data_IF_321642606254
#
_entry.id   IF_321642606254
#
_cell.length_a   1.000
_cell.length_b   1.000
_cell.length_c   1.000
_cell.angle_alpha   90.00
_cell.angle_beta   90.00
_cell.angle_gamma   90.00
#
_symmetry.space_group_name_H-M   'P 1'
#
loop_
_entity.id
_entity.type
_entity.pdbx_description
1 polymer ?
#
# COMPACT_ATOMS: atom_id res chain seq x y z
N UNK A 1 14.98 -6.07 11.44
CA UNK A 1 14.88 -5.98 10.34
C UNK A 1 14.49 -5.05 9.79
N UNK A 2 14.61 -4.19 8.54
CA UNK A 2 14.74 -2.91 8.36
C UNK A 2 13.84 -2.72 7.42
N UNK A 3 13.28 -4.06 6.69
CA UNK A 3 12.14 -4.06 5.70
C UNK A 3 10.60 -4.13 6.55
N UNK A 4 11.19 -5.02 7.89
CA UNK A 4 9.93 -5.26 8.39
C UNK A 4 9.38 -3.66 9.44
N UNK A 5 10.99 -3.15 9.88
CA UNK A 5 10.54 -1.47 10.41
C UNK A 5 9.61 -0.67 9.87
N UNK A 6 9.86 -0.62 8.50
CA UNK A 6 9.16 0.66 7.51
C UNK A 6 8.43 0.26 6.80
N UNK A 7 8.01 -1.28 7.22
CA UNK A 7 6.80 -1.54 6.79
C UNK A 7 5.34 -1.06 7.72
N UNK A 8 4.87 -0.42 6.61
CA UNK A 8 3.46 0.13 8.05
C UNK A 8 2.64 -1.08 8.55
N UNK A 9 2.21 -0.64 9.26
CA UNK A 9 1.34 -1.93 9.95
C UNK A 9 -0.15 -1.53 9.33
N UNK A 10 -0.84 -2.62 9.24
CA UNK A 10 -1.92 -2.81 8.07
C UNK A 10 -3.06 -2.12 9.15
N UNK A 11 -3.22 -1.70 9.58
CA UNK A 11 -4.26 -1.03 10.74
C UNK A 11 -3.68 0.36 10.76
N UNK A 12 -2.81 1.17 11.67
CA UNK A 12 -2.88 2.20 12.25
C UNK A 12 -1.81 2.81 10.80
N UNK A 13 -1.00 2.25 10.21
CA UNK A 13 0.42 2.58 9.24
C UNK A 13 1.16 3.01 9.59
N UNK A 14 1.47 2.93 10.91
CA UNK A 14 2.86 3.29 11.61
C UNK A 14 3.87 2.60 11.22
N UNK A 15 4.83 3.27 10.97
CA UNK A 15 6.24 2.65 11.30
C UNK A 15 7.26 3.24 12.14
N UNK A 16 8.60 1.88 12.19
CA UNK A 16 9.34 2.50 13.48
C UNK A 16 8.99 2.72 14.70
N UNK A 17 7.48 2.42 15.67
CA UNK A 17 7.48 2.68 16.94
C UNK A 17 6.36 1.70 16.87
N UNK A 18 5.98 1.39 18.09
CA UNK A 18 4.75 1.11 18.60
C UNK A 18 3.64 2.13 19.77
N UNK A 19 2.73 2.27 19.51
CA UNK A 19 1.90 2.81 20.30
C UNK A 19 0.94 1.97 21.07
N UNK A 20 0.40 2.47 22.24
CA UNK A 20 -1.19 2.17 23.02
C UNK A 20 -2.30 2.24 22.14
N UNK A 21 -2.95 1.32 21.60
CA UNK A 21 -3.97 1.50 20.96
C UNK A 21 -5.07 1.62 21.68
N UNK A 22 -6.32 2.50 21.65
CA UNK A 22 -6.79 3.03 21.98
C UNK A 22 -8.39 3.36 21.40
N UNK A 23 -9.92 3.40 21.81
CA UNK A 23 -11.04 3.16 21.10
C UNK A 23 -11.00 4.86 21.03
N UNK A 24 -11.68 5.58 19.92
CA UNK A 24 -12.21 7.05 19.74
C UNK A 24 -13.28 7.03 21.38
N UNK A 25 -13.90 6.14 21.45
CA UNK A 25 -14.64 6.96 22.72
C UNK A 25 -13.71 6.95 24.24
N UNK A 26 -13.38 5.73 24.34
CA UNK A 26 -12.27 5.84 25.76
C UNK A 26 -11.12 7.35 25.49
N UNK A 27 -11.01 7.25 24.04
CA UNK A 27 -9.99 8.50 24.01
C UNK A 27 -10.49 9.95 24.36
N UNK A 28 -11.74 10.17 23.91
CA UNK A 28 -12.43 11.38 24.34
C UNK A 28 -13.12 11.59 25.93
N UNK A 29 -13.00 10.51 26.58
CA UNK A 29 -13.97 10.47 27.70
C UNK A 29 -12.35 11.05 28.86
N UNK A 30 -11.03 10.67 28.53
CA UNK A 30 -9.64 11.21 28.62
C UNK A 30 -8.74 12.25 28.19
N UNK A 31 -9.80 12.90 27.67
CA UNK A 31 -8.72 13.72 26.94
C UNK A 31 -7.54 13.45 26.18
N UNK A 32 -7.43 12.18 25.61
CA UNK A 32 -6.13 12.00 24.91
C UNK A 32 -6.25 12.46 23.40
N UNK A 33 -5.30 12.50 22.54
CA UNK A 33 -5.02 12.96 21.31
C UNK A 33 -3.88 11.53 20.54
N UNK A 34 -3.86 11.38 19.45
CA UNK A 34 -2.37 10.61 18.93
C UNK A 34 -1.41 11.61 19.10
N UNK A 35 -0.48 10.78 19.39
CA UNK A 35 1.11 11.25 19.92
C UNK A 35 1.16 11.21 21.13
N UNK A 36 -0.22 11.91 22.13
CA UNK A 36 -0.05 11.86 23.69
C UNK A 36 0.91 11.06 24.27
N UNK A 37 2.10 11.49 25.24
CA UNK A 37 2.61 10.19 25.96
C UNK A 37 1.53 10.06 27.16
N UNK A 38 1.95 8.70 27.59
CA UNK A 38 0.40 8.26 28.86
C UNK A 38 1.13 7.32 29.80
N UNK A 39 1.61 7.38 31.22
CA UNK A 39 1.85 6.49 32.09
C UNK A 39 0.71 5.55 32.00
N UNK A 40 1.31 4.06 31.80
CA UNK A 40 0.84 2.79 31.85
C UNK A 40 0.90 2.33 32.67
N UNK A 41 0.14 2.20 34.07
CA UNK A 41 0.50 1.41 35.20
C UNK A 41 0.22 0.24 35.72
N UNK A 42 0.14 -0.69 35.96
CA UNK A 42 -0.33 -2.14 35.67
C UNK A 42 0.59 -2.42 36.75
N UNK A 43 0.14 -4.09 38.07
CA UNK A 43 0.57 -4.77 38.94
C UNK A 43 2.38 -4.06 39.13
N UNK A 44 1.91 -2.88 39.78
CA UNK A 44 3.40 -1.72 40.12
C UNK A 44 4.37 -1.94 39.11
N UNK A 45 4.22 -2.12 37.88
CA UNK A 45 4.99 -1.93 36.94
C UNK A 45 4.35 -0.76 35.88
N UNK A 46 5.57 0.59 35.51
CA UNK A 46 5.37 1.85 34.93
C UNK A 46 5.79 1.76 33.59
N UNK A 47 5.30 1.98 32.62
CA UNK A 47 5.38 1.98 30.72
C UNK A 47 5.01 3.56 30.84
N UNK A 48 5.83 4.45 30.04
CA UNK A 48 5.25 5.76 29.52
C UNK A 48 5.80 5.28 28.04
N UNK A 49 4.99 5.49 26.91
CA UNK A 49 4.52 5.35 25.61
C UNK A 49 3.39 5.99 25.09
N UNK A 50 3.57 6.51 23.89
CA UNK A 50 2.64 7.24 23.09
C UNK A 50 1.00 6.34 23.03
N UNK A 51 0.10 7.08 22.91
CA UNK A 51 -1.05 6.65 22.28
C UNK A 51 -1.34 7.06 20.82
N UNK A 52 -2.19 6.07 20.40
CA UNK A 52 -3.59 5.95 18.73
C UNK A 52 -4.29 5.66 19.22
N UNK A 53 -5.21 6.60 18.69
CA UNK A 53 -6.99 6.75 18.55
C UNK A 53 -6.49 5.56 16.99
N UNK A 54 -7.76 4.51 17.19
CA UNK A 54 -7.79 3.40 16.37
C UNK A 54 -8.93 3.02 16.30
N UNK A 55 -9.96 3.74 14.99
CA UNK A 55 -11.50 3.67 15.11
C UNK A 55 -11.30 1.85 14.97
N UNK A 56 -12.40 1.01 15.35
CA UNK A 56 -12.72 0.05 16.11
C UNK A 56 -12.61 -0.38 17.02
N UNK A 57 -11.50 -0.04 17.65
CA UNK A 57 -11.03 -0.70 18.66
C UNK A 57 -12.04 -0.54 19.85
N UNK A 58 -12.31 -1.65 20.64
CA UNK A 58 -12.71 -1.75 21.54
C UNK A 58 -12.41 -1.02 22.82
N UNK A 59 -13.98 -0.48 23.30
CA UNK A 59 -14.03 0.59 24.62
C UNK A 59 -13.34 0.10 26.13
N UNK A 60 -13.01 0.84 26.79
CA UNK A 60 -11.81 0.52 28.08
C UNK A 60 -11.12 -0.60 28.17
N UNK A 61 -10.09 -0.70 26.41
CA UNK A 61 -9.05 -1.65 25.90
C UNK A 61 -8.16 -1.01 25.50
N UNK A 62 -6.68 -1.18 26.24
CA UNK A 62 -5.48 -1.20 25.40
C UNK A 62 -5.12 -2.35 24.86
N UNK A 63 -4.31 -1.68 23.45
CA UNK A 63 -3.79 -2.94 22.82
C UNK A 63 -2.48 -2.45 22.93
N UNK A 64 -1.51 -3.07 23.48
CA UNK A 64 0.25 -3.23 23.01
C UNK A 64 0.60 -4.30 22.45
N UNK A 65 1.75 -3.61 21.04
CA UNK A 65 2.54 -4.41 20.40
C UNK A 65 3.52 -4.78 21.16
N UNK A 66 4.37 -6.01 20.77
CA UNK A 66 5.51 -6.50 21.41
C UNK A 66 6.46 -6.20 20.28
N UNK A 67 7.37 -6.62 20.51
CA UNK A 67 8.75 -6.76 19.96
C UNK A 67 9.54 -5.53 19.72
N UNK A 68 9.26 -4.09 20.15
CA UNK A 68 9.89 -2.79 20.05
C UNK A 68 10.71 -2.54 21.57
N UNK A 69 11.43 -1.55 21.51
CA UNK A 69 12.04 -1.19 22.76
C UNK A 69 13.88 -1.80 23.33
N UNK A 70 13.90 -2.88 22.03
CA UNK A 70 15.01 -3.65 22.46
C UNK A 70 16.46 -2.45 22.50
N UNK A 71 17.22 -3.15 23.55
CA UNK A 71 18.54 -2.42 23.62
C UNK A 71 19.70 -3.18 22.85
N UNK A 72 19.90 -4.33 22.67
CA UNK A 72 20.64 -5.12 22.15
C UNK A 72 19.99 -5.98 20.91
N UNK A 73 19.42 -5.58 19.52
CA UNK A 73 18.91 -5.70 18.69
C UNK A 73 19.79 -5.84 16.96
N UNK A 74 20.99 -4.41 17.36
CA UNK A 74 21.65 -4.15 16.80
C UNK A 74 21.28 -2.71 16.00
N UNK A 75 22.09 -2.79 14.65
CA UNK A 75 21.82 -0.95 14.19
C UNK A 75 20.37 -0.61 14.11
N UNK A 76 19.50 -1.56 13.83
CA UNK A 76 18.03 -0.76 13.44
C UNK A 76 17.17 -1.02 14.35
N UNK A 77 17.38 -2.36 14.99
CA UNK A 77 15.92 -2.09 16.20
C UNK A 77 16.09 -2.07 17.53
N UNK A 78 17.57 -0.91 17.80
CA UNK A 78 18.09 -0.68 19.13
C UNK A 78 17.36 0.94 19.64
N UNK A 79 16.78 0.86 20.51
CA UNK A 79 16.06 1.91 20.82
C UNK A 79 14.72 2.52 19.83
N UNK A 80 13.84 1.55 19.26
CA UNK A 80 13.14 1.60 18.40
C UNK A 80 11.80 1.32 19.17
N UNK A 81 10.93 2.57 19.08
CA UNK A 81 10.02 1.94 19.79
C UNK A 81 9.66 2.00 21.27
N UNK A 82 8.76 1.27 22.26
CA UNK A 82 8.26 1.09 23.66
C UNK A 82 8.10 -0.47 23.62
N UNK A 83 8.96 -0.74 24.84
CA UNK A 83 8.78 -2.42 25.34
C UNK A 83 7.95 -2.52 26.34
N UNK A 84 6.95 -3.11 25.75
CA UNK A 84 5.49 -3.48 26.37
C UNK A 84 5.66 -4.55 26.99
N UNK A 85 7.02 -5.38 26.71
CA UNK A 85 7.09 -6.98 27.58
C UNK A 85 7.14 -6.22 29.13
N UNK A 86 7.65 -5.57 29.57
CA UNK A 86 7.71 -4.67 31.19
C UNK A 86 5.81 -5.01 32.19
N UNK A 87 5.02 -4.97 30.97
CA UNK A 87 3.61 -5.07 31.46
C UNK A 87 3.37 -6.34 31.43
N UNK A 88 3.80 -7.20 30.78
CA UNK A 88 3.52 -8.64 30.53
C UNK A 88 4.10 -9.26 31.97
N UNK A 89 2.69 -9.99 31.98
CA UNK A 89 3.15 -10.95 33.61
C UNK A 89 2.89 -12.87 32.73
N UNK A 90 3.60 -13.72 33.53
CA UNK A 90 3.00 -14.86 33.50
C UNK A 90 1.85 -15.46 33.85
N UNK A 91 1.04 -14.59 34.88
CA UNK A 91 -0.43 -14.52 35.20
C UNK A 91 -1.35 -14.41 34.19
N UNK A 92 -0.92 -13.02 33.34
CA UNK A 92 -1.73 -12.14 32.52
C UNK A 92 -0.86 -12.14 30.87
N UNK A 93 -0.67 -13.01 30.39
CA UNK A 93 -0.08 -13.61 28.96
C UNK A 93 -0.51 -12.38 27.56
N UNK A 94 -1.77 -12.20 27.93
CA UNK A 94 -1.81 -11.68 26.39
C UNK A 94 -3.46 -10.81 27.00
N UNK A 95 -4.06 -10.98 27.89
CA UNK A 95 -5.21 -9.81 28.33
C UNK A 95 -5.60 -9.92 29.79
N UNK A 96 -5.74 -8.77 30.52
CA UNK A 96 -5.97 -9.05 32.09
C UNK A 96 -6.97 -7.65 31.74
N UNK A 97 -7.30 -7.21 33.05
CA UNK A 97 -8.28 -6.04 33.64
C UNK A 97 -7.30 -4.95 34.69
N UNK A 98 -7.56 -4.03 35.43
CA UNK A 98 -6.91 -3.33 36.51
C UNK A 98 -5.64 -2.37 35.79
N UNK A 99 -5.84 -1.86 34.60
CA UNK A 99 -4.69 -1.15 34.35
C UNK A 99 -5.19 0.07 34.83
N UNK A 100 -4.39 1.18 35.07
CA UNK A 100 -4.53 2.96 34.95
C UNK A 100 -3.66 3.13 34.02
N UNK A 101 -4.20 4.40 33.59
CA UNK A 101 -3.64 5.68 32.44
C UNK A 101 -3.65 6.57 32.85
N UNK A 102 -2.83 7.57 32.96
CA UNK A 102 -2.72 8.87 33.01
C UNK A 102 -1.68 9.66 32.45
N UNK A 103 -2.24 10.79 31.92
CA UNK A 103 -1.76 11.82 30.66
C UNK A 103 -0.33 12.43 31.18
N UNK A 104 0.35 12.39 30.87
CA UNK A 104 1.54 12.56 31.09
C UNK A 104 1.95 14.36 30.80
N UNK A 105 1.27 15.08 29.81
CA UNK A 105 1.82 16.09 29.42
C UNK A 105 2.83 16.43 28.03
N UNK A 106 3.55 15.44 27.99
CA UNK A 106 4.47 15.20 26.77
C UNK A 106 3.55 14.91 25.92
N UNK A 107 4.35 14.85 24.49
CA UNK A 107 3.99 14.23 22.98
C UNK A 107 5.04 13.88 22.30
N UNK A 108 4.60 12.69 21.71
CA UNK A 108 5.88 11.95 20.94
C UNK A 108 5.14 12.01 19.58
N UNK A 109 6.34 12.38 18.97
CA UNK A 109 6.26 12.43 16.96
C UNK A 109 6.54 10.63 16.41
N UNK A 110 4.96 9.97 15.75
CA UNK A 110 4.91 8.40 15.10
C UNK A 110 4.72 8.80 13.88
N UNK A 111 5.66 8.33 12.88
CA UNK A 111 5.85 7.99 11.83
C UNK A 111 5.13 7.42 11.06
N UNK A 112 3.13 7.50 10.70
CA UNK A 112 2.91 7.38 9.50
C UNK A 112 2.51 7.14 8.41
N UNK A 113 2.33 6.41 7.30
CA UNK A 113 2.09 6.35 5.68
C UNK A 113 1.42 6.65 5.39
N UNK A 114 -0.15 7.01 5.96
CA UNK A 114 -1.07 7.48 5.58
C UNK A 114 -1.33 7.91 7.06
N UNK A 115 -1.72 9.49 7.00
CA UNK A 115 -2.60 10.25 7.89
C UNK A 115 -4.28 10.52 7.73
N UNK A 116 -4.65 10.57 5.97
CA UNK A 116 -6.11 10.11 6.41
C UNK A 116 -6.51 8.87 6.45
N UNK A 117 -7.58 8.21 7.23
CA UNK A 117 -7.68 7.03 7.58
C UNK A 117 -9.53 7.19 7.15
N UNK A 118 -10.33 8.26 6.61
CA UNK A 118 -11.90 7.91 5.56
C UNK A 118 -11.58 8.32 3.96
N UNK A 119 -12.19 8.38 3.27
CA UNK A 119 -12.02 8.17 2.10
C UNK A 119 -12.94 9.86 1.64
N UNK A 120 -13.57 10.13 2.31
CA UNK A 120 -14.43 11.55 2.70
C UNK A 120 -15.48 11.74 1.07
N UNK A 121 -16.21 10.66 0.89
CA UNK A 121 -17.18 10.38 0.31
C UNK A 121 -16.84 10.56 -1.05
N UNK A 122 -15.45 9.72 -1.49
CA UNK A 122 -14.64 10.03 -2.91
C UNK A 122 -15.08 8.15 -2.93
N UNK A 123 -15.09 8.06 -4.04
CA UNK A 123 -15.55 6.77 -4.65
C UNK A 123 -13.81 5.74 -5.25
N UNK A 124 -13.27 5.79 -4.47
CA UNK A 124 -11.30 5.35 -4.71
C UNK A 124 -11.93 3.76 -4.43
N UNK A 125 -12.27 3.38 -3.63
CA UNK A 125 -12.66 1.93 -3.36
C UNK A 125 -14.29 1.54 -3.59
N UNK A 126 -14.28 0.75 -4.40
CA UNK A 126 -15.56 0.51 -4.70
C UNK A 126 -16.32 -1.06 -3.86
N UNK A 127 -17.41 -1.07 -2.89
CA UNK A 127 -17.68 -2.29 -2.31
C UNK A 127 -19.53 -1.59 -2.49
N UNK A 128 -19.62 -2.93 -2.44
CA UNK A 128 -21.02 -3.58 -2.24
C UNK A 128 -21.64 -4.72 -1.56
N UNK A 129 -22.46 -4.85 -1.17
CA UNK A 129 -23.28 -5.46 -0.59
C UNK A 129 -23.54 -7.46 -1.33
N UNK A 130 -23.73 -8.42 -0.93
CA UNK A 130 -24.08 -9.59 -2.28
C UNK A 130 -25.08 -9.30 -2.56
N UNK A 131 -26.23 -9.10 -1.52
CA UNK A 131 -27.40 -8.74 -2.06
C UNK A 131 -27.35 -7.50 -3.19
N UNK A 132 -27.06 -5.76 -2.91
CA UNK A 132 -27.12 -5.22 -3.75
C UNK A 132 -26.19 -5.60 -5.21
N UNK A 133 -25.62 -6.13 -5.08
CA UNK A 133 -24.50 -6.69 -5.92
C UNK A 133 -25.38 -8.09 -7.08
N UNK A 134 -25.76 -8.82 -6.55
CA UNK A 134 -27.06 -9.52 -6.74
C UNK A 134 -28.11 -8.43 -7.92
N UNK A 135 -28.57 -7.67 -7.72
CA UNK A 135 -29.43 -6.94 -8.21
C UNK A 135 -28.81 -5.68 -9.31
N UNK A 136 -27.79 -5.27 -8.85
CA UNK A 136 -27.02 -4.45 -9.68
C UNK A 136 -25.31 -4.97 -9.82
N UNK A 137 -25.65 -5.64 -11.02
CA UNK A 137 -23.93 -6.62 -11.31
C UNK A 137 -22.64 -5.66 -11.88
N UNK A 138 -23.35 -4.49 -12.56
CA UNK A 138 -22.44 -3.66 -13.06
C UNK A 138 -22.25 -2.22 -12.18
N UNK A 139 -22.54 -2.49 -10.74
CA UNK A 139 -22.41 -1.25 -9.50
C UNK A 139 -20.92 -0.84 -10.02
N UNK A 140 -20.03 -1.18 -9.77
CA UNK A 140 -18.88 -1.26 -9.69
C UNK A 140 -18.22 -0.13 -10.74
N UNK A 141 -18.49 -0.09 -12.06
CA UNK A 141 -18.01 0.91 -13.20
C UNK A 141 -18.72 2.23 -13.40
N UNK A 142 -20.19 1.73 -12.79
CA UNK A 142 -21.24 2.70 -12.97
C UNK A 142 -21.45 3.99 -11.54
N UNK A 143 -20.41 3.78 -10.31
CA UNK A 143 -19.90 4.55 -9.16
C UNK A 143 -19.48 5.29 -9.61
N UNK A 144 -19.09 5.92 -10.86
CA UNK A 144 -18.13 6.94 -11.33
C UNK A 144 -19.14 7.25 -12.61
N UNK A 145 -19.60 8.47 -13.02
CA UNK A 145 -19.97 8.53 -14.07
C UNK A 145 -18.96 9.04 -15.23
N UNK A 146 -18.16 8.11 -15.92
CA UNK A 146 -17.39 8.30 -16.93
C UNK A 146 -18.33 8.68 -18.16
N UNK A 147 -18.50 9.67 -18.63
CA UNK A 147 -18.75 10.29 -20.10
C UNK A 147 -18.33 9.10 -20.83
N UNK A 148 -18.33 9.55 -22.47
CA UNK A 148 -17.57 8.89 -23.68
C UNK A 148 -15.85 10.52 -23.41
N UNK A 149 -15.01 9.77 -22.89
CA UNK A 149 -13.77 10.20 -22.59
C UNK A 149 -13.34 10.07 -24.01
N UNK A 150 -12.98 11.53 -24.47
CA UNK A 150 -12.36 11.51 -25.65
C UNK A 150 -11.23 12.05 -25.64
N UNK A 151 -10.15 11.79 -25.96
CA UNK A 151 -8.80 12.37 -26.25
C UNK A 151 -8.67 13.17 -27.29
N UNK A 152 -7.62 13.90 -26.93
CA UNK A 152 -8.17 15.39 -28.49
C UNK A 152 -7.06 14.78 -29.54
N UNK A 153 -5.88 13.98 -29.28
CA UNK A 153 -5.45 13.22 -30.51
C UNK A 153 -5.80 11.76 -30.71
N UNK A 154 -4.77 11.26 -31.75
CA UNK A 154 -5.11 9.75 -31.95
C UNK A 154 -3.95 9.22 -31.10
N UNK A 155 -4.71 8.21 -30.69
CA UNK A 155 -3.72 7.22 -29.52
C UNK A 155 -3.46 6.34 -30.04
N UNK A 156 -2.18 5.99 -29.37
CA UNK A 156 -1.16 4.84 -29.32
C UNK A 156 -1.85 3.57 -29.45
N UNK A 157 -2.06 2.75 -30.74
CA UNK A 157 -2.48 1.41 -30.62
C UNK A 157 -1.23 0.21 -30.06
N UNK A 158 -1.27 0.12 -28.70
CA UNK A 158 -0.31 -0.86 -28.89
C UNK A 158 -0.26 -2.20 -29.43
N UNK A 159 -0.67 -2.31 -30.16
CA UNK A 159 -0.87 -3.79 -31.53
C UNK A 159 0.13 -4.75 -32.03
N UNK A 160 1.38 -4.18 -31.60
CA UNK A 160 2.35 -5.15 -31.44
C UNK A 160 2.78 -5.45 -30.38
N UNK A 161 3.34 -6.64 -30.19
CA UNK A 161 4.25 -7.01 -28.82
C UNK A 161 3.34 -7.43 -27.85
N UNK A 162 3.70 -7.97 -26.37
CA UNK A 162 2.82 -8.68 -25.59
C UNK A 162 2.86 -6.96 -24.74
N UNK A 163 1.35 -7.09 -24.74
CA UNK A 163 0.69 -6.34 -23.35
C UNK A 163 0.80 -6.69 -22.31
N UNK A 164 1.06 -5.66 -21.45
CA UNK A 164 0.96 -6.16 -19.91
C UNK A 164 -0.01 -5.13 -19.14
N UNK A 165 -0.32 -6.12 -17.69
CA UNK A 165 -1.72 -5.60 -17.51
C UNK A 165 -1.25 -6.16 -15.97
N UNK A 166 -2.34 -5.37 -15.26
CA UNK A 166 -2.33 -6.12 -13.48
C UNK A 166 -4.34 -6.23 -13.46
N UNK A 167 -4.85 -6.83 -13.12
CA UNK A 167 -5.66 -6.84 -12.01
C UNK A 167 -6.14 -7.17 -10.65
N UNK A 168 -6.09 -6.03 -9.61
CA UNK A 168 -6.17 -6.59 -8.30
C UNK A 168 -7.51 -6.36 -7.30
N UNK A 169 -7.78 -8.05 -7.17
CA UNK A 169 -9.17 -8.54 -6.49
C UNK A 169 -8.87 -7.43 -4.82
N UNK A 170 -9.69 -6.31 -4.62
CA UNK A 170 -9.86 -6.04 -3.48
C UNK A 170 -10.87 -6.71 -2.21
N UNK A 171 -11.68 -7.84 -2.74
CA UNK A 171 -12.55 -8.65 -2.06
C UNK A 171 -11.12 -9.65 -1.72
N UNK A 172 -10.44 -9.84 -1.59
CA UNK A 172 -9.38 -10.79 -1.32
C UNK A 172 -8.25 -10.58 -0.24
N UNK A 173 -7.84 -8.94 -0.57
CA UNK A 173 -7.16 -8.30 -0.16
C UNK A 173 -7.08 -8.17 1.68
N UNK A 174 -6.01 -8.88 2.27
CA UNK A 174 -6.29 -8.81 4.04
C UNK A 174 -5.35 -7.62 4.27
N UNK A 175 -4.94 -6.67 3.40
CA UNK A 175 -3.61 -5.86 4.16
C UNK A 175 -2.42 -6.54 4.48
N UNK A 176 -2.58 -7.48 4.41
CA UNK A 176 -0.89 -8.11 4.98
C UNK A 176 0.33 -7.50 4.94
N UNK A 177 0.53 -6.67 3.25
CA UNK A 177 1.62 -5.76 3.36
C UNK A 177 2.68 -6.92 2.58
N UNK A 178 2.60 -7.81 2.93
CA UNK A 178 3.38 -8.64 2.01
C UNK A 178 4.54 -8.21 0.41
N UNK A 179 3.09 -7.70 -0.17
CA UNK A 179 3.78 -7.51 -1.50
C UNK A 179 4.28 -6.17 -1.47
N UNK A 180 4.14 -5.26 -0.38
CA UNK A 180 5.57 -4.00 -0.23
C UNK A 180 6.69 -4.62 -0.02
N UNK A 181 6.49 -5.45 0.58
CA UNK A 181 8.14 -5.96 1.15
C UNK A 181 8.59 -7.30 0.20
N UNK A 182 8.12 -7.67 -0.87
CA UNK A 182 8.40 -8.46 -1.69
C UNK A 182 8.68 -7.22 -3.30
N UNK A 183 8.00 -6.30 -3.57
CA UNK A 183 8.86 -5.58 -4.28
C UNK A 183 9.64 -4.86 -3.28
N UNK A 184 10.41 -4.52 -1.93
CA UNK A 184 11.08 -4.46 -2.13
C UNK A 184 12.18 -5.10 -1.84
N UNK A 185 11.93 -5.86 -1.47
CA UNK A 185 13.41 -7.33 -1.72
C UNK A 185 13.58 -7.27 -3.31
N UNK A 186 12.77 -7.53 -4.17
CA UNK A 186 12.94 -7.76 -5.45
C UNK A 186 13.39 -6.85 -6.42
N UNK A 187 13.17 -5.40 -5.91
CA UNK A 187 13.59 -4.26 -6.66
C UNK A 187 14.43 -3.19 -5.99
N UNK A 188 15.24 -3.98 -5.11
CA UNK A 188 16.60 -3.20 -4.28
C UNK A 188 15.84 -1.64 -3.51
N UNK A 189 14.47 -1.99 -2.86
CA UNK A 189 14.43 -0.50 -2.62
C UNK A 189 15.04 0.23 -1.03
N UNK A 190 15.44 1.16 -1.03
CA UNK A 190 16.28 1.36 0.04
C UNK A 190 15.57 1.77 1.45
N UNK A 191 15.61 1.35 2.07
CA UNK A 191 15.29 1.29 3.93
C UNK A 191 15.32 2.88 3.92
N UNK A 192 14.66 3.91 4.37
CA UNK A 192 14.12 5.06 4.81
C UNK A 192 13.74 5.13 6.63
N UNK A 193 14.48 5.77 7.02
CA UNK A 193 14.67 6.15 8.86
C UNK A 193 13.18 6.70 9.31
N UNK A 194 12.94 6.52 10.47
CA UNK A 194 11.44 6.94 11.00
C UNK A 194 11.50 8.53 10.27
N UNK A 195 12.61 9.50 10.77
CA UNK A 195 12.11 10.80 10.85
C UNK A 195 11.82 11.21 9.19
N UNK A 196 12.17 10.54 7.78
CA UNK A 196 12.23 10.82 6.32
C UNK A 196 10.87 10.66 6.17
N UNK A 197 10.33 9.12 7.25
CA UNK A 197 8.74 8.32 6.88
C UNK A 197 8.16 10.24 7.19
N UNK A 198 8.02 9.86 8.61
CA UNK A 198 7.39 11.48 9.04
C UNK A 198 7.29 12.46 8.49
N UNK A 199 8.32 12.43 6.93
CA UNK A 199 8.30 13.84 6.32
C UNK A 199 7.90 13.46 4.92
N UNK A 200 7.01 12.21 4.52
CA UNK A 200 6.52 11.98 3.46
C UNK A 200 7.26 11.31 2.66
N UNK A 201 8.22 11.00 3.13
CA UNK A 201 9.55 10.22 2.00
C UNK A 201 9.83 8.77 2.29
N UNK A 202 9.23 7.93 2.65
CA UNK A 202 9.30 6.41 2.19
C UNK A 202 9.05 6.25 1.15
N UNK A 203 9.96 4.71 0.48
CA UNK A 203 10.32 4.54 -0.61
C UNK A 203 9.62 3.24 -0.99
N UNK A 204 8.38 2.71 -0.55
CA UNK A 204 7.36 1.90 -0.83
C UNK A 204 6.87 2.17 -2.46
N UNK A 205 6.76 1.30 -3.36
CA UNK A 205 6.31 1.25 -4.58
C UNK A 205 5.39 0.65 -5.36
N UNK A 206 4.51 -0.03 -3.79
CA UNK A 206 3.52 -0.51 -3.86
C UNK A 206 2.65 -0.18 -2.42
N UNK A 207 2.29 0.52 -2.34
CA UNK A 207 1.32 0.98 -0.91
C UNK A 207 0.25 0.25 -0.57
N UNK A 208 0.03 -0.51 0.88
CA UNK A 208 -1.26 -0.54 0.82
C UNK A 208 -2.01 0.55 1.57
N UNK A 209 -3.10 1.15 0.91
CA UNK A 209 -3.98 2.10 1.82
C UNK A 209 -4.84 1.17 2.60
N UNK A 210 -5.38 2.10 3.52
CA UNK A 210 -6.25 1.36 4.71
C UNK A 210 -7.05 2.16 4.76
N UNK A 211 -8.83 2.37 4.90
CA UNK A 211 -9.77 3.33 4.51
C UNK A 211 -10.75 2.92 5.74
N UNK A 212 -11.30 3.65 6.83
CA UNK A 212 -12.56 3.38 7.31
C UNK A 212 -13.78 3.97 7.19
N UNK A 213 -14.79 3.35 6.67
CA UNK A 213 -16.12 3.75 6.31
C UNK A 213 -17.21 3.14 7.75
N UNK A 214 -18.09 4.29 7.87
CA UNK A 214 -19.45 3.38 9.12
C UNK A 214 -18.60 4.79 10.57
N UNK A 215 -19.45 4.31 10.89
CA UNK A 215 -19.43 5.22 12.49
C UNK A 215 -18.03 4.38 13.26
N UNK A 216 -17.00 5.49 13.71
CA UNK A 216 -15.81 5.29 14.40
C UNK A 216 -16.01 4.41 15.41
N UNK A 217 -16.89 3.89 16.26
CA UNK A 217 -17.04 3.21 17.17
C UNK A 217 -16.91 1.33 16.37
N UNK A 218 -17.80 1.35 15.28
CA UNK A 218 -17.78 0.10 14.41
C UNK A 218 -17.70 -0.09 13.42
N UNK A 219 -16.39 0.86 12.84
CA UNK A 219 -16.00 1.30 10.83
C UNK A 219 -15.66 -0.32 10.49
N UNK A 220 -16.11 -0.62 9.26
CA UNK A 220 -15.72 -1.49 7.75
C UNK A 220 -14.33 -0.82 7.83
N UNK A 221 -13.76 -1.76 7.22
CA UNK A 221 -12.19 -1.74 7.11
C UNK A 221 -12.00 -2.09 5.71
N UNK A 222 -11.57 -1.45 4.90
CA UNK A 222 -10.94 -1.97 3.56
C UNK A 222 -9.60 -1.33 2.96
N UNK A 223 -8.88 -2.68 2.22
CA UNK A 223 -7.45 -2.61 2.37
C UNK A 223 -7.26 -2.35 0.80
N UNK A 224 -6.32 -1.29 -0.45
CA UNK A 224 -6.20 -1.61 -1.42
C UNK A 224 -5.02 -1.47 -1.81
N UNK A 225 -3.98 -2.22 -2.37
CA UNK A 225 -2.73 -2.23 -2.80
C UNK A 225 -2.67 -1.19 -3.85
N UNK A 226 -1.59 0.01 -3.71
CA UNK A 226 -1.75 0.96 -4.77
C UNK A 226 -0.71 1.37 -5.58
N UNK A 227 0.00 0.09 -6.77
CA UNK A 227 1.00 0.45 -7.24
C UNK A 227 1.39 1.54 -8.28
N UNK A 228 2.18 1.83 -9.41
CA UNK A 228 2.03 2.59 -10.15
C UNK A 228 0.84 1.76 -11.46
N UNK A 229 0.03 2.08 -11.86
CA UNK A 229 -1.44 1.69 -12.86
C UNK A 229 -0.34 1.44 -14.37
N UNK A 230 0.69 1.77 -14.44
CA UNK A 230 1.39 1.88 -15.97
C UNK A 230 0.25 2.41 -16.96
N UNK A 231 -0.33 3.98 -17.10
CA UNK A 231 -1.26 4.69 -17.10
C UNK A 231 -0.65 4.75 -19.16
N UNK A 232 -1.71 4.54 -20.02
CA UNK A 232 -1.83 4.99 -21.33
C UNK A 232 -1.21 5.96 -21.66
N UNK A 233 -2.10 6.54 -21.25
CA UNK A 233 -2.03 8.25 -20.88
C UNK A 233 -1.45 9.02 -20.20
N UNK A 234 -0.56 8.95 -20.04
CA UNK A 234 0.29 8.75 -17.99
C UNK A 234 1.23 10.23 -18.03
N UNK A 235 0.21 11.54 -17.59
CA UNK A 235 0.67 12.72 -17.16
C UNK A 235 2.33 12.67 -16.54
N UNK A 236 2.57 11.68 -15.98
CA UNK A 236 4.18 11.80 -15.58
C UNK A 236 4.98 12.12 -16.43
N UNK A 237 4.64 11.41 -17.68
CA UNK A 237 5.42 11.12 -18.91
C UNK A 237 6.18 12.95 -19.67
N UNK A 238 4.98 13.42 -19.66
CA UNK A 238 4.68 14.63 -20.48
C UNK A 238 5.74 16.14 -19.53
N UNK A 239 5.60 15.56 -18.34
CA UNK A 239 6.30 16.20 -17.74
C UNK A 239 7.19 16.30 -17.25
N UNK A 240 8.18 15.41 -17.78
CA UNK A 240 9.66 14.69 -17.94
C UNK A 240 10.72 15.61 -18.63
N UNK A 241 11.22 16.62 -17.65
CA UNK A 241 12.23 17.98 -19.23
C UNK A 241 13.64 16.88 -20.00
N UNK A 242 13.52 15.76 -19.75
CA UNK A 242 14.92 14.78 -20.16
C UNK A 242 14.32 13.72 -20.91
N UNK A 243 12.55 13.30 -20.55
CA UNK A 243 12.40 12.08 -21.52
C UNK A 243 13.00 10.90 -20.29
N UNK A 244 13.03 10.94 -18.82
CA UNK A 244 13.45 9.84 -18.28
C UNK A 244 12.17 8.80 -17.93
N UNK A 245 11.45 9.63 -17.91
CA UNK A 245 9.81 8.51 -18.45
C UNK A 245 9.09 8.52 -19.52
N UNK A 246 8.96 6.97 -19.98
CA UNK A 246 8.74 6.92 -21.29
C UNK A 246 7.86 5.61 -21.49
N UNK A 247 7.07 5.31 -22.48
CA UNK A 247 6.52 4.06 -22.79
C UNK A 247 7.36 3.40 -23.79
N UNK A 248 7.22 2.38 -23.54
CA UNK A 248 7.82 1.13 -24.81
C UNK A 248 6.75 0.84 -25.32
N UNK A 249 7.01 0.35 -26.70
CA UNK A 249 6.30 -0.45 -27.43
C UNK A 249 4.87 -1.69 -26.34
N UNK A 250 5.31 -1.77 -25.59
CA UNK A 250 4.54 -3.07 -25.15
C UNK A 250 3.58 -2.38 -23.86
N UNK A 251 3.48 -1.06 -23.84
CA UNK A 251 2.85 0.09 -23.33
C UNK A 251 3.40 -0.38 -21.62
N UNK A 252 4.18 -0.25 -21.07
CA UNK A 252 4.85 -0.45 -19.73
C UNK A 252 5.18 0.95 -20.17
N UNK A 253 4.64 1.83 -18.90
CA UNK A 253 5.76 2.94 -18.14
C UNK A 253 6.89 2.55 -17.93
N UNK A 254 8.08 2.90 -18.53
CA UNK A 254 9.85 2.93 -18.49
C UNK A 254 10.14 4.27 -17.68
N UNK A 255 10.61 3.60 -16.09
CA UNK A 255 11.01 4.59 -15.24
C UNK A 255 13.08 4.43 -15.44
N UNK A 256 14.09 5.23 -16.44
CA UNK A 256 15.28 5.11 -16.70
C UNK A 256 15.99 6.04 -15.74
N UNK A 257 16.42 5.22 -14.59
CA UNK A 257 16.94 5.83 -13.57
C UNK A 257 18.31 6.66 -13.88
N UNK A 258 19.11 6.63 -14.62
CA UNK A 258 20.30 6.93 -14.69
C UNK A 258 20.10 8.56 -15.70
N UNK A 259 18.73 8.81 -16.39
CA UNK A 259 18.19 9.63 -17.07
C UNK A 259 17.59 10.70 -16.49
N UNK A 260 17.02 10.50 -14.95
CA UNK A 260 16.59 11.37 -14.18
C UNK A 260 17.31 12.38 -13.28
N UNK A 261 17.06 13.64 -13.59
CA UNK A 261 17.61 14.95 -13.49
C UNK A 261 16.93 15.33 -11.98
N UNK A 262 15.90 14.70 -11.50
CA UNK A 262 15.47 15.43 -9.96
C UNK A 262 14.66 16.14 -9.74
N UNK A 263 13.92 16.76 -11.09
CA UNK A 263 13.04 17.56 -11.03
C UNK A 263 12.11 17.66 -10.27
N UNK A 264 11.01 16.07 -10.07
CA UNK A 264 10.11 15.56 -9.30
C UNK A 264 8.93 15.72 -9.84
N UNK A 265 8.80 16.41 -10.91
CA UNK A 265 7.57 17.07 -11.50
C UNK A 265 6.93 15.64 -12.21
N UNK A 266 7.28 14.46 -12.62
CA UNK A 266 6.67 13.67 -12.74
C UNK A 266 5.85 12.60 -11.46
N UNK A 267 5.99 13.09 -10.05
CA UNK A 267 5.18 12.55 -9.20
C UNK A 267 4.38 14.17 -8.90
N UNK A 268 4.08 14.78 -8.78
CA UNK A 268 3.18 15.87 -8.59
C UNK A 268 1.96 15.69 -9.79
N UNK A 269 2.46 15.08 -10.94
CA UNK A 269 1.36 15.00 -12.33
C UNK A 269 0.49 13.65 -12.02
N UNK A 270 1.21 12.67 -11.55
CA UNK A 270 0.59 11.48 -11.13
C UNK A 270 -0.71 11.86 -10.01
N UNK A 271 -1.76 11.19 -10.49
CA UNK A 271 -3.03 11.59 -9.76
C UNK A 271 -2.52 10.38 -8.38
N UNK A 272 -2.10 9.49 -8.78
CA UNK A 272 -1.79 8.40 -7.38
C UNK A 272 -0.78 8.70 -6.65
N UNK A 273 0.21 9.52 -6.85
CA UNK A 273 1.53 9.86 -6.01
C UNK A 273 2.19 8.49 -6.04
N UNK A 274 2.43 7.72 -6.61
CA UNK A 274 3.11 6.58 -6.98
C UNK A 274 4.64 6.15 -7.10
N UNK A 275 4.95 7.49 -7.56
CA UNK A 275 6.61 8.13 -7.73
C UNK A 275 7.37 8.50 -6.72
N UNK A 276 8.36 8.01 -6.19
CA UNK A 276 9.22 7.90 -5.11
C UNK A 276 10.28 8.60 -5.12
N UNK A 277 11.06 9.46 -4.58
CA UNK A 277 12.16 10.20 -4.70
C UNK A 277 13.40 9.84 -3.68
N UNK A 278 14.27 9.84 -4.07
CA UNK A 278 15.56 9.72 -3.30
C UNK A 278 16.00 10.96 -2.90
N UNK A 279 15.41 11.31 -1.96
CA UNK A 279 15.67 12.47 -1.51
C UNK A 279 17.41 12.30 -0.89
N UNK A 280 17.48 11.45 -0.34
CA UNK A 280 18.99 11.34 0.20
C UNK A 280 19.91 10.09 -0.82
N UNK A 281 21.17 9.85 -0.66
CA UNK A 281 21.45 8.82 -0.65
C UNK A 281 21.65 7.78 0.49
N UNK A 282 20.19 6.85 -0.03
CA UNK A 282 19.94 5.98 1.25
C UNK A 282 20.92 4.80 1.27
N UNK A 283 21.59 4.64 -0.30
CA UNK A 283 22.45 3.29 -0.28
C UNK A 283 24.02 3.77 0.27
N UNK A 284 24.66 4.77 0.00
CA UNK A 284 25.94 5.03 0.41
C UNK A 284 26.48 4.42 1.78
N UNK A 285 26.23 4.20 2.95
CA UNK A 285 26.41 3.68 4.05
C UNK A 285 25.42 2.14 4.20
N UNK A 286 25.72 1.49 3.31
CA UNK A 286 24.90 0.31 3.12
C UNK A 286 26.32 -0.59 3.64
N UNK A 287 26.15 -1.74 4.54
CA UNK A 287 27.66 -2.42 4.72
C UNK A 287 27.28 -3.73 3.80
N UNK A 288 28.65 -3.87 3.44
CA UNK A 288 29.16 -5.05 2.13
C UNK A 288 28.50 -6.04 2.35
N UNK A 289 28.30 -6.79 3.49
CA UNK A 289 26.88 -8.11 3.62
C UNK A 289 25.53 -7.44 3.23
N UNK A 290 25.06 -6.63 3.40
CA UNK A 290 23.55 -5.99 3.22
C UNK A 290 23.45 -5.90 1.69
N UNK A 291 24.72 -5.70 0.86
CA UNK A 291 24.39 -4.95 -0.67
C UNK A 291 24.61 -6.46 -1.31
N UNK A 292 24.53 -7.97 -0.91
CA UNK A 292 24.91 -9.40 -1.37
C UNK A 292 23.14 -9.61 -1.40
N UNK A 293 22.08 -8.68 -0.79
CA UNK A 293 20.64 -8.89 -0.99
C UNK A 293 20.45 -8.35 -2.15
N UNK A 294 21.29 -7.03 -2.73
CA UNK A 294 20.78 -6.99 -3.80
C UNK A 294 20.42 -7.80 -5.15
N UNK A 295 19.13 -7.50 -5.80
CA UNK A 295 18.81 -8.02 -6.69
C UNK A 295 19.96 -8.04 -8.19
N UNK A 296 20.58 -8.32 -8.41
CA UNK A 296 22.04 -8.26 -9.40
C UNK A 296 21.19 -8.02 -10.41
N UNK A 297 20.01 -7.98 -11.60
CA UNK A 297 19.56 -7.53 -12.26
C UNK A 297 18.53 -6.28 -12.10
N UNK A 298 18.48 -5.36 -10.90
CA UNK A 298 17.68 -4.00 -10.64
C UNK A 298 18.82 -3.29 -10.36
N UNK A 299 18.98 -2.56 -11.41
CA UNK A 299 19.50 -0.90 -11.12
C UNK A 299 19.50 -0.91 -9.15
N UNK A 300 20.84 -0.65 -8.58
CA UNK A 300 20.60 0.40 -7.50
C UNK A 300 20.79 1.58 -7.46
N UNK A 301 19.36 2.44 -6.94
CA UNK A 301 19.49 4.14 -7.22
C UNK A 301 20.32 4.90 -6.12
N UNK A 302 21.10 6.18 -6.43
CA UNK A 302 21.69 6.66 -5.92
C UNK A 302 20.86 8.21 -5.48
N UNK A 303 21.25 9.18 -4.66
CA UNK A 303 20.04 10.69 -4.44
C UNK A 303 19.75 11.05 -5.75
N UNK A 304 18.68 11.81 -6.11
CA UNK A 304 17.87 12.95 -6.84
C UNK A 304 17.40 11.97 -8.22
N UNK A 305 17.01 10.73 -8.02
CA UNK A 305 16.23 9.86 -9.32
C UNK A 305 15.12 9.59 -8.52
N UNK A 306 13.94 9.45 -9.18
CA UNK A 306 12.58 9.06 -9.24
C UNK A 306 12.60 7.39 -9.12
N UNK A 307 11.48 6.96 -8.87
CA UNK A 307 11.57 5.58 -8.62
C UNK A 307 10.21 5.46 -8.91
N UNK A 308 9.65 4.02 -9.26
CA UNK A 308 8.17 3.71 -8.88
C UNK A 308 7.96 1.82 -9.53
N UNK A 309 7.02 1.39 -9.40
CA UNK A 309 6.26 0.57 -9.70
C UNK A 309 6.80 0.33 -11.07
N UNK A 310 6.99 -0.65 -11.63
CA UNK A 310 7.83 -1.44 -12.70
C UNK A 310 7.15 -2.44 -13.21
N UNK A 311 6.29 -3.31 -13.05
CA UNK A 311 5.76 -3.93 -13.07
C UNK A 311 6.65 -5.52 -13.07
N UNK A 312 7.60 -5.15 -12.48
CA UNK A 312 9.08 -5.97 -11.92
C UNK A 312 9.59 -6.29 -13.62
N UNK A 313 9.73 -5.58 -14.22
CA UNK A 313 10.34 -5.03 -15.34
C UNK A 313 11.75 -6.31 -15.82
N UNK A 314 12.14 -6.48 -14.83
CA UNK A 314 13.31 -7.38 -14.64
C UNK A 314 13.13 -9.07 -15.11
N UNK A 315 12.05 -9.13 -14.45
CA UNK A 315 11.28 -10.21 -14.48
C UNK A 315 10.60 -10.08 -16.02
N UNK A 316 9.87 -9.46 -16.66
CA UNK A 316 9.39 -9.42 -17.84
C UNK A 316 10.50 -9.79 -18.55
N UNK A 317 11.32 -8.93 -18.48
CA UNK A 317 12.53 -9.31 -19.71
C UNK A 317 13.32 -10.87 -19.54
N UNK A 318 13.25 -11.32 -18.27
CA UNK A 318 13.95 -12.63 -18.12
C UNK A 318 13.02 -13.49 -18.83
N UNK A 319 11.66 -13.15 -18.39
CA UNK A 319 10.93 -14.30 -19.38
C UNK A 319 10.82 -13.80 -20.79
N UNK A 320 10.81 -12.81 -21.02
CA UNK A 320 11.11 -12.42 -22.72
C UNK A 320 12.27 -13.57 -23.79
N UNK A 321 13.27 -12.90 -22.85
CA UNK A 321 14.58 -13.49 -23.51
C UNK A 321 14.57 -14.96 -23.14
N UNK A 322 14.30 -15.46 -22.33
CA UNK A 322 13.69 -17.20 -22.22
C UNK A 322 13.00 -17.56 -23.11
N UNK A 323 11.82 -17.43 -23.52
CA UNK A 323 10.61 -17.50 -24.54
C UNK A 323 11.58 -17.33 -25.50
N UNK A 324 12.12 -15.99 -26.14
CA UNK A 324 13.22 -15.71 -27.55
C UNK A 324 14.18 -16.70 -27.98
N UNK A 325 14.59 -17.40 -26.64
CA UNK A 325 15.56 -18.47 -27.15
C UNK A 325 15.29 -19.77 -27.44
N UNK A 326 13.51 -19.66 -26.78
CA UNK A 326 13.14 -21.11 -27.31
C UNK A 326 12.14 -21.21 -28.11
N UNK A 327 11.72 -19.58 -28.85
CA UNK A 327 11.62 -19.72 -30.33
C UNK A 327 10.05 -19.49 -29.90
N UNK A 328 9.02 -18.86 -28.89
CA UNK A 328 8.21 -18.98 -28.83
C UNK A 328 7.36 -18.09 -28.07
N UNK A 329 6.18 -18.25 -27.80
CA UNK A 329 5.63 -17.15 -27.05
C UNK A 329 5.33 -17.37 -25.71
N UNK A 330 5.24 -16.18 -25.21
CA UNK A 330 5.24 -16.19 -23.02
C UNK A 330 3.90 -16.85 -23.02
N UNK A 331 4.15 -17.46 -22.09
CA UNK A 331 2.36 -18.69 -21.48
C UNK A 331 2.25 -17.88 -20.27
N UNK A 332 0.84 -17.87 -20.13
CA UNK A 332 0.22 -17.16 -18.97
C UNK A 332 0.66 -17.84 -17.37
N UNK A 333 1.05 -16.75 -16.48
CA UNK A 333 1.87 -17.12 -15.13
C UNK A 333 3.28 -17.42 -15.88
N UNK A 334 3.99 -17.28 -16.88
CA UNK A 334 5.42 -17.61 -16.86
C UNK A 334 6.01 -16.66 -15.83
N UNK A 335 5.46 -15.38 -16.41
CA UNK A 335 5.99 -13.88 -15.76
C UNK A 335 5.16 -13.54 -14.78
N UNK A 336 5.57 -13.78 -13.47
CA UNK A 336 5.00 -13.37 -11.86
C UNK A 336 5.87 -12.35 -11.69
N UNK A 337 5.37 -11.38 -11.72
CA UNK A 337 5.46 -10.12 -10.26
C UNK A 337 6.08 -10.26 -9.15
N UNK A 338 6.68 -9.55 -8.42
CA UNK A 338 6.74 -10.09 -7.12
C UNK A 338 5.96 -9.87 -5.92
N UNK A 339 5.05 -8.79 -6.47
CA UNK A 339 3.88 -8.66 -5.78
C UNK A 339 2.94 -9.59 -5.71
N UNK A 340 2.94 -10.33 -6.83
CA UNK A 340 1.59 -11.12 -7.08
C UNK A 340 1.84 -12.32 -6.67
N UNK A 341 3.45 -13.20 -6.68
CA UNK A 341 3.78 -14.27 -6.14
C UNK A 341 3.82 -14.34 -4.80
N UNK A 342 4.07 -12.77 -3.87
CA UNK A 342 4.04 -12.90 -2.32
C UNK A 342 2.93 -12.80 -1.99
N UNK A 343 1.74 -13.09 -2.61
CA UNK A 343 0.79 -12.38 -2.02
C UNK A 343 -0.35 -13.66 -2.08
N UNK A 344 -0.81 -14.25 -0.69
CA UNK A 344 -0.87 -15.19 -0.40
C UNK A 344 -2.92 -15.50 -0.29
N UNK A 345 -3.06 -14.51 -0.85
CA UNK A 345 -4.80 -14.73 -1.09
C UNK A 345 -5.04 -14.35 -2.34
N UNK A 346 -3.52 -14.23 -3.70
CA UNK A 346 -3.82 -14.30 -5.36
C UNK A 346 -4.29 -13.25 -5.34
N UNK A 347 -4.30 -12.04 -4.58
CA UNK A 347 -5.36 -11.02 -5.01
C UNK A 347 -4.75 -10.17 -6.18
N UNK A 348 -3.34 -10.12 -6.23
CA UNK A 348 -2.97 -9.49 -7.50
C UNK A 348 -2.55 -10.40 -8.65
N UNK A 349 -3.21 -10.09 -9.54
CA UNK A 349 -3.43 -11.04 -11.23
C UNK A 349 -2.64 -10.52 -11.97
N UNK A 350 -1.33 -11.20 -12.26
CA UNK A 350 -0.44 -10.14 -13.69
C UNK A 350 -0.20 -11.08 -14.82
N UNK A 351 -0.68 -10.53 -16.31
CA UNK A 351 -0.29 -11.78 -16.99
C UNK A 351 -0.47 -10.25 -18.60
N UNK A 352 -0.47 -10.84 -19.85
CA UNK A 352 -1.00 -10.50 -20.74
C UNK A 352 -2.29 -10.46 -21.28
N UNK A 353 -2.61 -8.60 -21.20
CA UNK A 353 -3.63 -8.61 -21.55
C UNK A 353 -4.23 -8.47 -22.95
N UNK A 354 -3.02 -8.83 -24.07
CA UNK A 354 -2.93 -9.08 -25.47
C UNK A 354 -3.46 -10.48 -25.93
N UNK A 355 -3.62 -11.41 -25.04
CA UNK A 355 -3.86 -12.97 -24.88
C UNK A 355 -5.53 -12.71 -24.20
N UNK A 356 -6.20 -13.48 -24.82
CA UNK A 356 -7.62 -12.90 -24.51
C UNK A 356 -7.85 -14.22 -24.14
N UNK A 357 -6.85 -15.63 -23.27
CA UNK A 357 -7.17 -16.61 -22.29
C UNK A 357 -6.62 -16.35 -21.32
N UNK A 358 -5.85 -15.04 -21.03
CA UNK A 358 -5.19 -15.04 -19.98
C UNK A 358 -5.92 -14.57 -18.80
N UNK A 359 -5.42 -15.86 -17.23
CA UNK A 359 -6.38 -15.44 -16.13
C UNK A 359 -6.21 -13.27 -16.08
N UNK A 360 -5.46 -12.20 -16.37
CA UNK A 360 -6.25 -10.98 -16.18
C UNK A 360 -7.06 -10.33 -17.33
N UNK A 361 -7.21 -10.90 -18.33
CA UNK A 361 -8.55 -10.72 -18.69
C UNK A 361 -9.83 -11.11 -18.58
N UNK A 362 -9.55 -13.02 -18.17
CA UNK A 362 -10.59 -13.00 -17.40
C UNK A 362 -11.01 -12.48 -16.11
N UNK A 363 -9.90 -11.92 -15.68
CA UNK A 363 -10.76 -10.80 -14.39
C UNK A 363 -10.69 -9.86 -14.55
N UNK A 364 -10.61 -8.77 -15.84
CA UNK A 364 -10.96 -7.68 -16.69
C UNK A 364 -12.13 -7.61 -16.89
N UNK A 365 -12.60 -8.39 -17.21
CA UNK A 365 -14.08 -9.40 -17.62
C UNK A 365 -15.24 -8.97 -17.05
N UNK A 366 -14.76 -9.29 -15.19
CA UNK A 366 -15.55 -9.51 -14.43
C UNK A 366 -16.46 -7.61 -14.50
N UNK A 367 -17.83 -7.86 -14.29
CA UNK A 367 -18.90 -6.88 -14.52
C UNK A 367 -18.44 -5.95 -13.27
N UNK A 368 -17.58 -6.37 -11.93
CA UNK A 368 -17.10 -5.84 -10.99
C UNK A 368 -15.91 -5.01 -11.09
N UNK A 369 -15.19 -5.29 -12.67
CA UNK A 369 -14.04 -4.48 -12.35
C UNK A 369 -13.73 -3.19 -13.18
N UNK A 370 -13.37 -2.31 -11.96
CA UNK A 370 -12.97 -0.95 -12.55
C UNK A 370 -11.88 -0.56 -12.63
N UNK A 371 -11.17 1.06 -13.21
CA UNK A 371 -10.03 1.86 -13.32
C UNK A 371 -10.34 2.95 -12.02
N UNK A 372 -9.33 2.97 -10.96
CA UNK A 372 -9.13 3.92 -10.58
C UNK A 372 -8.41 5.42 -10.66
N UNK A 373 -10.10 6.39 -10.87
CA UNK A 373 -9.52 7.58 -11.15
C UNK A 373 -9.85 7.65 -12.78
N UNK A 374 -10.75 6.98 -13.27
CA UNK A 374 -10.48 6.79 -14.45
C UNK A 374 -11.02 8.21 -15.61
N UNK A 375 -11.89 9.08 -14.66
CA UNK A 375 -12.58 9.94 -14.95
C UNK A 375 -11.13 11.28 -15.51
N UNK A 376 -9.94 10.84 -15.72
CA UNK A 376 -8.65 11.68 -16.19
C UNK A 376 -8.33 11.17 -16.87
N UNK A 377 -8.66 10.32 -17.49
CA UNK A 377 -8.48 9.57 -18.82
C UNK A 377 -7.13 9.02 -19.23
N UNK A 378 -6.57 8.72 -17.86
CA UNK A 378 -5.46 8.47 -17.72
C UNK A 378 -5.24 6.85 -18.49
N UNK A 379 -6.36 5.88 -18.90
CA UNK A 379 -6.11 4.51 -19.25
C UNK A 379 -5.10 3.77 -18.44
N UNK A 380 -5.73 3.61 -17.03
CA UNK A 380 -4.95 2.42 -16.20
C UNK A 380 -4.77 1.38 -16.83
N UNK A 381 -3.64 0.38 -17.09
CA UNK A 381 -3.32 -0.83 -16.93
C UNK A 381 -3.59 -1.99 -16.09
N UNK A 382 -3.54 -1.13 -14.32
CA UNK A 382 -4.23 -1.88 -13.02
C UNK A 382 -5.16 -1.85 -13.19
N UNK A 383 -6.05 -2.37 -13.23
CA UNK A 383 -7.73 -2.19 -12.80
C UNK A 383 -8.03 -2.88 -11.45
N UNK A 384 -8.92 -2.64 -10.63
CA UNK A 384 -9.59 -3.51 -9.53
C UNK A 384 -11.00 -4.17 -9.80
N UNK A 385 -10.97 -5.82 -9.15
CA UNK A 385 -12.04 -5.74 -8.80
C UNK A 385 -12.63 -5.38 -7.67
N UNK A 386 -13.99 -4.97 -7.69
CA UNK A 386 -14.98 -4.31 -6.43
C UNK A 386 -14.81 -4.95 -5.19
N UNK A 387 -15.06 -4.88 -4.10
CA UNK A 387 -15.08 -6.03 -3.11
C UNK A 387 -17.18 -5.90 -2.28
N UNK A 388 -16.91 -7.31 -2.40
CA UNK A 388 -18.24 -7.57 -2.13
C UNK A 388 -18.41 -8.04 -0.41
N UNK A 389 -19.27 -7.48 -0.17
CA UNK A 389 -19.58 -7.95 1.16
C UNK A 389 -20.78 -8.89 1.62
N UNK A 390 -20.61 -10.08 2.32
CA UNK A 390 -21.76 -10.59 3.08
C UNK A 390 -22.20 -10.50 4.12
N UNK A 391 -23.15 -9.60 4.09
CA UNK A 391 -23.48 -9.51 5.72
C UNK A 391 -24.22 -10.42 5.99
N UNK A 392 -25.11 -11.30 7.42
CA UNK A 392 -26.06 -12.12 7.70
C UNK A 392 -26.93 -10.74 7.69
N UNK A 393 -27.88 -11.25 6.80
CA UNK A 393 -29.25 -10.51 7.00
C UNK A 393 -29.87 -10.07 8.20
N UNK A 394 -30.06 -10.93 9.39
CA UNK A 394 -30.34 -10.21 10.54
C UNK A 394 -29.14 -9.68 11.10
N UNK A 395 -28.13 -9.04 10.85
CA UNK A 395 -27.33 -8.18 11.59
C UNK A 395 -27.12 -7.22 10.51
N UNK A 396 -27.60 -6.83 9.38
CA UNK A 396 -27.98 -5.88 8.09
C UNK A 396 -28.62 -4.69 9.46
N UNK A 397 -28.23 -3.82 9.97
CA UNK A 397 -28.94 -2.91 10.12
C UNK A 397 -29.11 -2.21 9.29
N UNK A 398 -30.09 -1.47 8.92
CA UNK A 398 -30.38 -0.71 8.11
C UNK A 398 -29.78 0.53 7.71
N UNK A 399 -28.97 0.62 7.64
CA UNK A 399 -28.40 2.02 6.94
C UNK A 399 -28.37 2.34 5.80
N UNK A 400 -29.08 2.95 5.11
CA UNK A 400 -29.22 3.76 3.98
C UNK A 400 -27.81 3.93 3.00
N UNK A 401 -27.88 2.87 2.39
CA UNK A 401 -26.47 3.33 1.34
C UNK A 401 -26.71 4.11 1.11
N UNK A 402 -25.56 5.43 1.61
CA UNK A 402 -25.70 6.84 1.29
C UNK A 402 -25.46 7.19 0.18
N UNK A 403 -25.87 6.94 -1.10
CA UNK A 403 -26.36 7.66 -2.24
C UNK A 403 -26.08 9.18 -1.67
N UNK A 404 -24.81 10.14 -1.57
CA UNK A 404 -24.79 11.25 -1.60
C UNK A 404 -22.87 11.19 -2.18
#
# INVERSE_FOLDING_TARGET
NAWLQELPDPLTKITWDNAALISPATAKVIHLANGDLVYLRYRGQELKLPIWIMPGQADNTIVLNLGYGRKASGRVGNDVGFDTYQLRSSQALNFDTGLTIEKSGDTYPLATTQEQGSMVGRPVIREATLAYYRANPDFAPEMVETGNLKSLWDEHKFDTGYQWGMAIDTNLCIGCGACTLACQSENNIPVVGKEQVAKNRWMHWIRVDRYFKGSPENPEIVHQPVPCMHCENAPCEEVCPVNATVHDHEGLNLQVYNRCIGTRYCSNNCPYKVRRFNFFNYTSKTPETVKMLNNPNVTVRGRGVMEKCTYCLQRIKKGEIAAKVENREISDGEVVPACAQACPTNAIIFGLISDPQSSVVESKKQNRNYGMLVEYNTRPRTTYLARIRNPHPDLEKDEPDSKS
#
